data_IF_049577794715
#
_entry.id   IF_049577794715
#
_cell.length_a   1.000
_cell.length_b   1.000
_cell.length_c   1.000
_cell.angle_alpha   90.00
_cell.angle_beta   90.00
_cell.angle_gamma   90.00
#
_symmetry.space_group_name_H-M   'P 1'
#
loop_
_entity.id
_entity.type
_entity.pdbx_description
1 polymer ?
#
# COMPACT_ATOMS: atom_id res chain seq x y z
N UNK A 1 -9.47 10.69 13.31
CA UNK A 1 -10.50 11.21 13.67
C UNK A 1 -11.05 11.72 11.90
N UNK A 2 -12.21 12.45 11.67
CA UNK A 2 -13.03 11.90 10.44
C UNK A 2 -12.67 13.39 10.26
N UNK A 3 -12.36 13.84 8.61
CA UNK A 3 -12.08 15.46 8.00
C UNK A 3 -13.64 15.69 7.85
N UNK A 4 -13.77 17.25 7.64
CA UNK A 4 -14.95 17.48 7.16
C UNK A 4 -14.85 17.04 5.44
N UNK A 5 -16.30 16.85 5.03
CA UNK A 5 -16.59 16.53 3.02
C UNK A 5 -15.86 17.05 2.83
N UNK A 6 -15.44 16.49 1.53
CA UNK A 6 -14.56 17.13 0.68
C UNK A 6 -13.32 17.75 0.65
N UNK A 7 -12.85 17.89 1.75
CA UNK A 7 -11.24 17.93 1.79
C UNK A 7 -10.54 17.63 0.73
N UNK A 8 -9.59 18.63 0.47
CA UNK A 8 -8.93 18.58 -0.31
C UNK A 8 -7.76 19.23 -0.10
N UNK A 9 -7.34 19.95 1.12
CA UNK A 9 -5.98 20.44 1.70
C UNK A 9 -6.00 20.20 3.48
N UNK A 10 -5.16 19.48 3.66
CA UNK A 10 -5.37 19.38 5.59
C UNK A 10 -3.82 19.96 5.85
N UNK A 11 -4.32 21.30 6.68
CA UNK A 11 -3.39 22.04 7.34
C UNK A 11 -3.05 21.42 9.08
N UNK A 12 -1.27 21.26 9.09
CA UNK A 12 -2.05 20.93 10.41
C UNK A 12 -0.25 21.94 11.30
N UNK A 13 -0.50 22.40 12.61
CA UNK A 13 0.18 23.00 13.06
C UNK A 13 0.93 22.08 14.21
N UNK A 14 1.77 22.26 13.35
CA UNK A 14 3.40 20.63 14.17
C UNK A 14 4.61 21.59 15.01
N UNK A 15 4.77 21.38 16.16
CA UNK A 15 5.78 21.84 17.07
C UNK A 15 6.78 20.05 17.53
N UNK A 16 7.65 20.27 17.37
CA UNK A 16 8.68 19.17 17.45
C UNK A 16 9.89 19.84 18.45
N UNK A 17 10.00 19.68 19.82
CA UNK A 17 10.64 20.06 20.92
C UNK A 17 11.47 19.00 21.34
N UNK A 18 13.06 19.02 22.06
CA UNK A 18 13.68 18.24 22.31
C UNK A 18 15.03 18.51 22.61
N UNK A 19 15.71 18.55 24.01
CA UNK A 19 17.41 18.58 23.50
C UNK A 19 18.10 17.68 22.32
N UNK A 20 18.60 18.14 21.53
CA UNK A 20 19.10 17.18 20.92
C UNK A 20 20.23 16.56 21.76
N UNK A 21 20.24 15.06 21.70
CA UNK A 21 21.16 14.01 22.59
C UNK A 21 22.25 13.57 21.55
N UNK A 22 23.26 14.32 21.48
CA UNK A 22 24.81 14.18 20.95
C UNK A 22 25.74 14.94 21.47
N UNK A 23 26.87 14.59 21.89
CA UNK A 23 28.01 14.80 22.77
C UNK A 23 28.37 16.46 22.45
N UNK A 24 28.04 16.58 21.61
CA UNK A 24 27.64 18.59 21.55
C UNK A 24 26.29 19.64 22.09
N UNK A 25 26.01 18.50 22.04
CA UNK A 25 24.09 19.05 22.57
C UNK A 25 23.88 20.08 21.25
N UNK A 26 22.93 21.19 21.64
CA UNK A 26 22.41 21.92 20.63
C UNK A 26 22.93 22.79 19.97
N UNK A 27 24.48 22.77 19.86
CA UNK A 27 25.60 24.32 19.70
C UNK A 27 26.27 23.53 18.29
N UNK A 28 25.69 22.79 17.77
CA UNK A 28 26.05 21.93 16.46
C UNK A 28 24.85 22.10 15.52
N UNK A 29 23.29 22.25 15.62
CA UNK A 29 23.03 22.96 14.63
C UNK A 29 23.09 24.07 14.07
N UNK A 30 23.90 24.11 13.22
CA UNK A 30 23.94 24.88 12.36
C UNK A 30 23.57 24.32 11.08
N UNK A 31 22.23 24.92 9.88
CA UNK A 31 21.98 24.36 8.76
C UNK A 31 22.53 23.44 7.99
N UNK A 32 24.12 23.80 8.23
CA UNK A 32 25.32 22.99 7.58
C UNK A 32 25.84 21.64 7.89
N UNK A 33 25.57 21.24 9.55
CA UNK A 33 26.29 20.40 9.84
C UNK A 33 25.30 19.16 9.92
N UNK A 34 23.54 19.12 9.72
CA UNK A 34 22.62 18.60 8.91
C UNK A 34 22.02 19.74 8.24
N UNK A 35 22.80 19.12 6.85
CA UNK A 35 22.49 19.97 5.79
C UNK A 35 20.93 19.97 5.12
N UNK A 36 20.32 20.50 5.60
CA UNK A 36 18.70 20.85 5.44
C UNK A 36 17.75 19.56 5.73
N UNK A 37 18.00 18.96 5.77
CA UNK A 37 17.38 17.47 6.49
C UNK A 37 16.57 17.21 7.60
N UNK A 38 15.19 18.20 7.67
CA UNK A 38 14.43 18.08 8.83
C UNK A 38 13.98 16.03 8.79
N UNK A 39 13.34 16.16 10.03
CA UNK A 39 12.64 14.82 9.68
C UNK A 39 11.85 14.50 8.98
N UNK A 40 11.90 13.21 8.33
CA UNK A 40 10.55 12.82 7.65
C UNK A 40 10.01 12.62 8.49
N UNK A 41 8.11 12.95 7.43
CA UNK A 41 7.06 12.61 8.79
C UNK A 41 6.09 12.08 7.63
N UNK A 42 5.51 11.56 8.23
CA UNK A 42 4.16 10.83 7.07
C UNK A 42 3.13 10.60 7.72
N UNK A 43 1.76 11.83 7.07
CA UNK A 43 0.52 11.51 7.89
C UNK A 43 -0.65 10.85 6.51
N UNK A 44 -0.95 9.52 7.84
CA UNK A 44 -1.92 8.55 7.21
C UNK A 44 -3.12 9.09 6.96
N UNK A 45 -4.41 8.74 5.88
CA UNK A 45 -5.42 9.44 6.21
C UNK A 45 -6.19 8.09 5.40
N UNK A 46 -7.09 7.34 5.35
CA UNK A 46 -7.79 6.64 5.15
C UNK A 46 -9.33 7.06 4.74
N UNK A 47 -9.78 6.35 3.85
CA UNK A 47 -11.04 7.10 3.07
C UNK A 47 -12.17 5.99 3.71
N UNK A 48 -13.26 6.03 2.88
CA UNK A 48 -14.82 5.32 3.46
C UNK A 48 -14.35 3.58 2.99
N UNK A 49 -13.65 3.71 1.99
CA UNK A 49 -13.32 2.04 1.60
C UNK A 49 -11.77 1.36 2.48
N UNK A 50 -11.40 1.98 3.40
CA UNK A 50 -10.06 1.43 4.19
C UNK A 50 -8.95 1.64 3.59
N UNK A 51 -8.74 2.20 2.21
CA UNK A 51 -7.77 3.00 1.61
C UNK A 51 -6.89 3.73 2.23
N UNK A 52 -5.36 3.41 2.25
CA UNK A 52 -4.63 4.05 3.29
C UNK A 52 -4.17 5.05 2.40
N UNK A 53 -3.83 6.61 2.61
CA UNK A 53 -3.21 7.29 1.93
C UNK A 53 -1.96 7.92 2.56
N UNK A 54 -0.92 7.90 2.55
CA UNK A 54 0.54 8.36 3.01
C UNK A 54 1.04 9.83 2.17
N UNK A 55 1.01 10.54 3.16
CA UNK A 55 0.79 11.54 2.84
C UNK A 55 2.68 12.37 3.13
N UNK A 56 3.67 12.25 2.53
CA UNK A 56 4.65 12.53 3.56
C UNK A 56 4.81 14.07 3.73
N UNK A 57 5.09 14.44 4.58
CA UNK A 57 5.29 16.50 5.54
C UNK A 57 6.90 16.72 5.10
N UNK A 58 6.75 17.92 4.16
CA UNK A 58 8.51 18.29 4.04
C UNK A 58 8.78 19.12 5.63
N UNK A 59 10.37 18.18 6.13
CA UNK A 59 11.26 18.87 6.67
C UNK A 59 10.59 19.31 8.24
N UNK A 60 10.45 18.68 9.18
CA UNK A 60 10.07 19.39 10.31
C UNK A 60 11.36 19.38 11.03
N UNK A 61 10.94 20.19 12.04
CA UNK A 61 12.49 21.01 12.06
C UNK A 61 12.46 21.06 13.85
N UNK A 62 12.95 20.35 14.37
CA UNK A 62 12.98 20.00 16.03
C UNK A 62 13.63 21.04 16.91
N UNK A 63 13.17 22.59 16.39
CA UNK A 63 13.38 23.49 17.27
C UNK A 63 12.39 24.05 18.22
N UNK A 64 11.55 23.60 18.65
CA UNK A 64 10.81 23.79 19.43
C UNK A 64 10.06 25.04 19.05
N UNK A 65 10.00 25.40 18.15
CA UNK A 65 8.94 26.34 16.95
C UNK A 65 7.44 25.56 16.58
N UNK A 66 6.24 26.75 16.32
CA UNK A 66 5.29 25.85 15.67
C UNK A 66 5.33 26.15 13.96
N UNK A 67 5.52 25.06 13.28
CA UNK A 67 5.33 24.92 11.84
C UNK A 67 3.94 24.92 11.37
N UNK A 68 3.84 25.30 10.43
CA UNK A 68 2.50 25.24 9.96
C UNK A 68 2.63 24.50 8.52
N UNK A 69 2.26 22.66 8.77
CA UNK A 69 2.53 22.37 7.39
C UNK A 69 1.31 22.26 6.36
N UNK A 70 1.43 21.91 4.86
CA UNK A 70 -0.05 22.02 3.85
C UNK A 70 0.22 20.47 3.91
N UNK A 71 -0.63 20.05 3.56
CA UNK A 71 -0.49 18.59 3.19
C UNK A 71 -2.09 18.44 1.91
N UNK A 72 -1.19 18.00 0.39
CA UNK A 72 -2.10 17.80 -0.52
C UNK A 72 -3.32 16.80 -0.63
N UNK A 73 -4.37 16.45 -0.28
CA UNK A 73 -4.98 15.05 -0.38
C UNK A 73 -5.69 15.27 -1.37
N UNK A 74 -5.66 15.88 -2.56
CA UNK A 74 -6.37 15.60 -3.89
C UNK A 74 -5.30 14.92 -4.47
N UNK A 75 -4.10 15.59 -4.45
CA UNK A 75 -2.90 14.80 -5.21
C UNK A 75 -2.35 13.21 -4.65
N UNK A 76 -3.19 12.84 -3.26
CA UNK A 76 -2.82 11.71 -2.97
C UNK A 76 -3.80 10.87 -3.50
N UNK A 77 -4.95 11.04 -4.63
CA UNK A 77 -5.15 10.24 -5.40
C UNK A 77 -5.33 10.56 -6.95
N UNK A 78 -4.27 11.21 -7.61
CA UNK A 78 -4.06 11.36 -8.46
C UNK A 78 -4.95 12.67 -9.41
N UNK A 79 -5.34 13.54 -8.38
CA UNK A 79 -6.27 14.89 -8.91
C UNK A 79 -5.19 15.57 -10.50
N UNK A 80 -6.60 16.15 -10.98
CA UNK A 80 -7.72 16.32 -10.68
C UNK A 80 -8.40 14.83 -11.35
N UNK A 81 -8.04 14.25 -11.44
CA UNK A 81 -8.65 12.79 -12.21
C UNK A 81 -9.21 12.11 -11.67
N UNK A 82 -8.44 11.58 -10.09
CA UNK A 82 -8.99 10.97 -9.58
C UNK A 82 -9.06 11.86 -7.83
N UNK A 83 -9.93 11.53 -7.00
CA UNK A 83 -9.95 11.77 -5.49
C UNK A 83 -10.08 10.59 -4.86
N UNK A 84 -9.48 10.66 -3.14
CA UNK A 84 -9.62 9.69 -2.26
C UNK A 84 -11.57 10.10 -1.98
N UNK A 85 -11.97 8.49 -1.76
CA UNK A 85 -13.64 8.36 -1.49
C UNK A 85 -13.94 8.83 0.24
N UNK A 86 -14.39 10.30 -0.19
CA UNK A 86 -15.03 10.88 1.16
C UNK A 86 -15.91 10.18 1.97
N UNK A 87 -16.00 10.31 3.22
CA UNK A 87 -15.22 11.02 4.15
C UNK A 87 -13.49 10.18 4.49
N UNK A 88 -12.84 10.77 4.59
CA UNK A 88 -11.49 10.67 5.44
C UNK A 88 -11.44 10.72 6.59
N UNK A 89 -10.65 10.07 7.05
CA UNK A 89 -10.40 10.07 8.31
C UNK A 89 -8.36 9.75 8.98
N UNK A 90 -8.33 11.20 9.47
CA UNK A 90 -6.79 10.84 9.90
C UNK A 90 -6.42 10.23 10.63
N UNK A 91 -5.92 8.67 10.41
CA UNK A 91 -5.50 7.59 11.32
C UNK A 91 -4.06 7.74 11.95
N UNK A 92 -3.15 8.30 11.42
CA UNK A 92 -1.74 8.05 11.81
C UNK A 92 -0.86 9.01 11.61
N UNK A 93 -0.09 9.81 12.13
CA UNK A 93 1.70 9.97 12.16
C UNK A 93 2.54 9.27 12.51
N UNK A 94 3.81 9.33 11.63
CA UNK A 94 4.52 8.65 11.71
C UNK A 94 5.93 10.07 11.39
N UNK A 95 6.76 9.81 12.03
CA UNK A 95 8.26 10.31 11.44
C UNK A 95 9.79 9.78 12.21
N UNK A 96 10.61 9.86 11.38
CA UNK A 96 12.13 9.47 11.68
C UNK A 96 12.77 10.26 12.08
N UNK A 97 13.72 10.28 13.12
CA UNK A 97 14.61 10.81 13.77
C UNK A 97 16.07 10.24 13.46
N UNK A 98 16.69 10.95 12.76
CA UNK A 98 18.49 10.26 12.47
C UNK A 98 19.13 11.40 13.61
N UNK A 99 20.29 11.08 14.55
CA UNK A 99 20.80 11.21 15.80
C UNK A 99 21.63 10.64 15.74
N UNK A 100 22.32 11.09 17.15
CA UNK A 100 23.96 10.13 18.02
C UNK A 100 23.23 10.06 19.45
N UNK A 101 22.03 9.36 19.50
CA UNK A 101 22.08 9.39 21.23
C UNK A 101 22.89 9.08 22.17
N UNK A 102 23.61 9.79 22.79
CA UNK A 102 24.55 9.60 23.87
C UNK A 102 23.84 9.54 25.43
N UNK A 103 22.64 10.16 25.73
CA UNK A 103 21.45 9.93 26.82
C UNK A 103 20.34 9.84 26.58
N UNK A 104 19.86 9.36 27.61
CA UNK A 104 17.85 9.44 27.73
C UNK A 104 17.44 10.85 27.47
N UNK A 105 17.30 11.67 26.49
CA UNK A 105 16.74 13.40 26.63
C UNK A 105 15.52 12.98 26.46
N UNK A 106 14.82 13.90 27.17
CA UNK A 106 12.90 14.58 26.76
C UNK A 106 12.15 14.99 25.85
N UNK A 107 11.89 14.38 24.65
CA UNK A 107 11.46 15.00 23.69
C UNK A 107 10.23 14.59 23.40
N UNK A 108 9.26 16.32 22.73
CA UNK A 108 7.92 16.39 22.58
C UNK A 108 7.59 16.34 21.16
N UNK A 109 6.70 15.77 20.47
CA UNK A 109 5.72 16.65 19.66
C UNK A 109 4.19 16.44 19.77
N UNK A 110 3.71 17.32 18.95
CA UNK A 110 2.38 18.12 19.46
C UNK A 110 1.95 18.48 17.79
N UNK A 111 0.92 17.66 17.66
CA UNK A 111 0.07 18.21 16.61
C UNK A 111 -1.13 19.10 17.14
N UNK A 112 -0.71 20.43 17.48
CA UNK A 112 -2.36 21.65 17.68
C UNK A 112 -3.17 21.70 17.03
N UNK A 113 -3.71 22.59 16.48
CA UNK A 113 -5.02 23.01 15.42
C UNK A 113 -4.85 22.49 14.03
N UNK A 114 -5.88 21.89 13.64
CA UNK A 114 -5.79 21.11 11.86
C UNK A 114 -6.95 21.68 11.48
N UNK A 115 -6.95 22.28 10.52
CA UNK A 115 -7.77 22.95 9.36
C UNK A 115 -7.73 21.82 8.05
N UNK A 116 -9.14 22.24 7.45
CA UNK A 116 -9.34 21.54 6.30
C UNK A 116 -9.86 22.27 5.54
N UNK A 117 -9.33 22.50 3.84
CA UNK A 117 -9.92 23.26 3.31
C UNK A 117 -10.66 22.78 2.31
N UNK A 118 -11.76 22.85 1.99
CA UNK A 118 -12.38 21.84 0.09
C UNK A 118 -12.36 22.99 -0.92
N UNK A 119 -12.62 22.84 -2.02
CA UNK A 119 -12.87 23.71 -2.80
C UNK A 119 -12.71 24.94 -2.90
N UNK A 120 -13.09 25.22 -2.09
CA UNK A 120 -13.60 26.90 -2.00
C UNK A 120 -12.26 27.55 -1.52
N UNK A 121 -11.47 26.40 -1.06
CA UNK A 121 -10.07 27.01 -0.57
C UNK A 121 -9.66 27.54 0.90
N UNK A 122 -11.76 27.31 1.39
CA UNK A 122 -11.15 28.34 2.90
C UNK A 122 -11.18 27.66 3.54
N UNK A 123 -9.64 27.43 4.55
CA UNK A 123 -9.54 26.64 5.48
C UNK A 123 -10.46 26.68 6.65
N UNK A 124 -11.42 25.96 7.18
CA UNK A 124 -12.06 25.73 8.40
C UNK A 124 -11.29 24.83 9.30
N UNK A 125 -11.44 25.19 10.84
CA UNK A 125 -11.08 23.98 11.91
C UNK A 125 -11.73 22.37 11.71
N UNK A 126 -10.88 21.71 12.01
CA UNK A 126 -11.29 20.77 12.50
C UNK A 126 -11.51 20.13 13.25
N UNK A 127 -13.28 19.72 14.11
CA UNK A 127 -13.39 19.08 15.24
C UNK A 127 -12.57 17.92 15.93
N UNK A 128 -12.12 18.25 16.90
CA UNK A 128 -11.09 16.84 18.02
C UNK A 128 -12.76 15.94 18.30
N UNK A 129 -12.76 15.11 17.73
CA UNK A 129 -14.02 13.80 18.17
C UNK A 129 -13.51 13.48 19.81
N UNK A 130 -14.71 13.46 21.20
CA UNK A 130 -14.48 12.50 22.14
C UNK A 130 -14.28 11.37 22.40
N UNK A 131 -13.41 11.34 22.69
CA UNK A 131 -12.40 9.99 23.41
C UNK A 131 -12.02 9.13 21.98
N UNK A 132 -11.68 10.59 21.32
CA UNK A 132 -10.10 10.34 20.33
C UNK A 132 -8.93 10.05 20.84
N UNK A 133 -8.60 9.16 21.34
CA UNK A 133 -7.63 8.17 21.75
C UNK A 133 -6.14 7.59 20.66
N UNK A 134 -4.91 7.52 21.26
CA UNK A 134 -3.49 7.33 19.84
C UNK A 134 -3.08 5.76 21.25
N UNK A 135 -2.47 5.07 20.21
CA UNK A 135 -1.12 4.71 20.78
C UNK A 135 0.38 4.88 19.68
N UNK A 136 1.16 5.05 20.56
CA UNK A 136 2.46 5.63 20.44
C UNK A 136 3.62 4.24 20.45
N UNK A 137 4.40 3.82 19.68
CA UNK A 137 5.64 3.53 19.38
C UNK A 137 6.84 3.98 19.12
N UNK A 138 7.87 4.00 19.35
CA UNK A 138 9.25 4.04 19.21
C UNK A 138 10.11 2.99 19.00
N UNK A 139 10.65 2.70 18.09
CA UNK A 139 11.74 1.95 17.36
C UNK A 139 12.81 1.99 16.67
N UNK A 140 13.97 1.40 17.15
CA UNK A 140 15.55 1.69 16.52
C UNK A 140 15.63 0.79 14.98
N UNK A 141 16.10 1.37 14.22
CA UNK A 141 16.56 0.60 13.18
C UNK A 141 16.89 -0.67 13.40
N UNK A 142 16.74 -1.73 12.65
CA UNK A 142 17.45 -3.32 13.21
C UNK A 142 19.06 -3.33 12.90
N UNK A 143 19.87 -2.39 13.04
CA UNK A 143 21.15 -2.29 12.50
C UNK A 143 22.00 -2.31 14.11
N UNK A 144 20.73 -1.87 15.15
CA UNK A 144 21.11 -1.46 16.45
C UNK A 144 21.27 -2.52 17.65
N UNK A 145 22.08 -3.79 17.72
CA UNK A 145 21.76 -4.21 19.00
C UNK A 145 22.59 -4.16 19.67
N UNK A 146 23.18 -2.61 20.19
CA UNK A 146 24.15 -3.09 21.38
C UNK A 146 23.26 -3.33 22.79
N UNK A 147 23.85 -4.38 23.72
CA UNK A 147 22.62 -4.96 24.59
C UNK A 147 22.70 -3.70 25.63
N UNK A 148 24.08 -3.09 25.60
CA UNK A 148 24.17 -1.96 26.54
C UNK A 148 22.82 -0.71 26.51
N UNK A 149 22.88 -0.57 25.39
CA UNK A 149 22.07 0.91 24.85
C UNK A 149 20.47 1.04 25.67
N UNK A 150 20.07 1.82 26.14
CA UNK A 150 18.32 2.25 26.55
C UNK A 150 17.79 2.43 25.47
N UNK A 151 16.73 1.31 25.10
CA UNK A 151 15.80 1.57 23.70
C UNK A 151 15.00 2.60 23.62
N UNK A 152 14.53 3.15 22.23
CA UNK A 152 13.68 4.15 22.28
C UNK A 152 12.32 3.96 23.05
N UNK A 153 11.88 4.81 23.87
CA UNK A 153 10.36 4.26 24.34
C UNK A 153 9.72 5.81 24.36
N UNK A 154 7.94 5.30 24.10
CA UNK A 154 7.41 6.21 24.07
C UNK A 154 6.49 6.72 25.47
N UNK A 155 6.78 7.69 26.32
CA UNK A 155 6.65 7.44 27.54
C UNK A 155 5.05 8.49 27.71
N UNK A 156 4.35 9.25 26.79
CA UNK A 156 3.26 9.43 27.52
C UNK A 156 2.36 9.73 25.88
N UNK A 157 1.00 9.94 25.55
CA UNK A 157 0.47 9.86 24.31
C UNK A 157 -1.12 10.39 24.71
N UNK A 158 -1.62 11.38 24.18
CA UNK A 158 -2.79 12.53 24.31
C UNK A 158 -3.19 12.81 23.43
N UNK A 159 -5.11 12.85 23.46
CA UNK A 159 -5.75 13.88 22.90
C UNK A 159 -6.47 15.16 23.05
N UNK A 160 -5.95 16.26 23.06
CA UNK A 160 -7.11 16.84 23.59
C UNK A 160 -8.03 18.29 22.51
N UNK A 161 -8.56 18.93 22.07
CA UNK A 161 -9.65 19.65 21.75
C UNK A 161 -8.37 20.91 21.06
N UNK A 162 -7.60 21.16 21.79
CA UNK A 162 -6.30 21.87 21.20
C UNK A 162 -5.18 21.51 20.77
N UNK A 163 -4.84 20.03 21.36
CA UNK A 163 -3.92 19.03 21.01
C UNK A 163 -4.31 18.02 20.53
N UNK A 164 -4.54 17.71 19.59
CA UNK A 164 -5.13 16.45 18.71
C UNK A 164 -4.25 15.23 19.30
N UNK A 165 -2.72 15.74 19.12
CA UNK A 165 -1.66 14.45 19.30
C UNK A 165 -0.79 15.28 19.49
N UNK A 166 -0.92 14.86 21.34
CA UNK A 166 0.41 15.66 22.40
C UNK A 166 1.16 14.15 22.73
N UNK A 167 2.34 14.18 22.39
CA UNK A 167 3.33 12.86 22.36
C UNK A 167 4.57 12.98 23.12
N UNK A 168 5.23 12.83 23.89
CA UNK A 168 6.39 12.55 24.66
C UNK A 168 7.14 11.12 24.62
N UNK A 169 8.43 11.65 24.56
CA UNK A 169 8.96 9.91 23.72
C UNK A 169 10.70 10.62 23.81
N UNK A 170 11.58 9.67 24.35
CA UNK A 170 12.96 9.53 24.06
C UNK A 170 13.29 8.33 22.89
N UNK A 171 14.62 8.64 22.32
CA UNK A 171 15.42 8.02 21.15
C UNK A 171 16.32 7.19 21.60
N UNK A 172 16.45 6.78 22.86
CA UNK A 172 17.77 6.09 23.66
C UNK A 172 18.81 6.38 24.17
N UNK A 173 19.68 5.49 24.40
CA UNK A 173 21.09 6.09 24.37
C UNK A 173 21.59 4.55 23.39
N UNK A 174 23.18 5.40 22.99
CA UNK A 174 24.22 4.81 21.44
C UNK A 174 25.40 4.41 22.17
N UNK A 175 26.71 3.94 22.46
CA UNK A 175 27.61 3.47 22.89
C UNK A 175 28.22 3.79 21.65
N UNK A 176 29.28 4.62 21.65
CA UNK A 176 30.33 4.89 20.16
C UNK A 176 31.43 4.88 20.78
N UNK A 177 32.41 3.07 20.15
CA UNK A 177 33.58 3.02 20.36
C UNK A 177 34.90 3.90 20.09
N UNK A 178 34.51 4.43 18.67
CA UNK A 178 35.46 5.24 17.62
C UNK A 178 35.06 6.35 17.04
N UNK A 179 35.15 7.89 16.95
CA UNK A 179 34.61 8.57 16.37
C UNK A 179 33.02 8.54 16.49
N UNK A 180 32.37 9.38 15.44
CA UNK A 180 30.99 9.38 14.84
C UNK A 180 31.16 7.55 14.83
N UNK A 181 30.24 7.34 15.36
CA UNK A 181 29.46 5.85 14.60
C UNK A 181 28.37 6.39 13.57
N UNK A 182 27.76 5.19 13.18
CA UNK A 182 26.61 5.30 12.52
C UNK A 182 25.43 5.99 13.28
N UNK A 183 24.95 6.74 12.27
CA UNK A 183 23.68 7.91 12.96
C UNK A 183 22.43 6.79 13.64
N UNK A 184 21.91 6.93 14.10
CA UNK A 184 21.03 5.99 14.79
C UNK A 184 19.42 6.61 14.37
N UNK A 185 18.85 5.37 13.38
CA UNK A 185 17.41 6.08 12.94
C UNK A 185 16.48 5.17 13.87
N UNK A 186 15.35 6.46 14.37
CA UNK A 186 14.41 5.98 15.30
C UNK A 186 13.07 6.29 14.87
N UNK A 187 12.00 5.30 14.27
CA UNK A 187 10.85 5.67 13.60
C UNK A 187 9.99 5.68 14.86
N UNK A 188 8.80 6.73 15.17
CA UNK A 188 7.94 7.28 15.86
C UNK A 188 6.97 6.96 14.95
N UNK A 189 5.60 6.41 15.84
CA UNK A 189 4.74 6.13 15.20
C UNK A 189 3.29 6.19 16.05
N UNK A 190 2.31 6.77 15.78
CA UNK A 190 1.57 7.34 16.09
C UNK A 190 -0.16 7.36 15.54
N UNK A 191 -0.53 6.20 16.14
CA UNK A 191 -1.71 5.54 15.51
C UNK A 191 -3.35 5.39 16.08
N UNK A 192 -4.27 5.99 15.39
CA UNK A 192 -5.85 6.25 15.99
C UNK A 192 -5.69 5.27 16.65
N UNK A 193 -6.46 4.80 18.05
CA UNK A 193 -7.04 3.72 18.95
C UNK A 193 -8.10 3.14 17.95
N UNK A 194 -8.72 2.35 17.34
CA UNK A 194 -10.01 1.92 16.76
C UNK A 194 -10.28 0.55 17.54
N UNK A 195 -11.31 0.28 17.57
CA UNK A 195 -12.29 -1.30 17.88
C UNK A 195 -10.82 -1.86 17.13
N UNK A 196 -10.86 -3.56 17.34
CA UNK A 196 -9.79 -4.33 17.01
C UNK A 196 -10.64 -4.65 15.98
N UNK A 197 -9.86 -5.10 14.54
CA UNK A 197 -10.08 -5.33 13.63
C UNK A 197 -10.60 -7.12 13.26
N UNK A 198 -12.15 -6.59 12.42
CA UNK A 198 -12.80 -8.04 12.89
C UNK A 198 -11.62 -8.86 11.56
N UNK A 199 -11.90 -10.57 12.15
CA UNK A 199 -11.36 -11.57 11.51
C UNK A 199 -11.67 -11.40 9.94
N UNK A 200 -11.07 -11.04 8.64
CA UNK A 200 -11.36 -11.16 7.66
C UNK A 200 -12.10 -12.07 7.06
N UNK A 201 -13.60 -12.18 6.17
CA UNK A 201 -14.21 -12.96 5.69
C UNK A 201 -13.22 -13.76 3.73
N UNK A 202 -13.45 -14.65 3.70
CA UNK A 202 -13.55 -14.81 2.67
C UNK A 202 -13.86 -16.00 2.15
N UNK A 203 -14.40 -15.53 0.51
CA UNK A 203 -14.94 -16.28 -0.17
C UNK A 203 -14.07 -16.85 -1.19
N UNK A 204 -14.32 -18.42 -1.29
CA UNK A 204 -13.69 -19.29 -2.28
C UNK A 204 -14.19 -20.00 -3.13
N UNK A 205 -13.11 -20.10 -4.28
CA UNK A 205 -13.43 -20.82 -5.84
C UNK A 205 -13.88 -22.38 -4.95
N UNK A 206 -14.73 -23.13 -6.31
CA UNK A 206 -14.19 -24.71 -5.72
C UNK A 206 -12.67 -25.16 -5.78
N UNK A 207 -12.46 -24.73 -7.10
CA UNK A 207 -10.75 -25.15 -7.30
C UNK A 207 -10.05 -24.69 -6.16
N UNK A 208 -10.04 -23.79 -5.46
CA UNK A 208 -9.19 -22.97 -4.08
C UNK A 208 -9.38 -24.22 -3.01
N UNK A 209 -10.92 -24.67 -2.89
CA UNK A 209 -11.28 -25.89 -1.66
C UNK A 209 -10.48 -26.98 -1.98
N UNK A 210 -10.85 -27.54 -3.11
CA UNK A 210 -10.07 -28.77 -3.33
C UNK A 210 -8.11 -28.92 -3.85
N UNK A 211 -7.82 -27.47 -3.80
CA UNK A 211 -6.35 -27.83 -3.95
C UNK A 211 -5.88 -27.42 -2.22
N UNK A 212 -6.46 -26.76 -1.34
CA UNK A 212 -6.01 -26.48 -0.31
C UNK A 212 -6.78 -27.14 1.06
N UNK A 213 -7.47 -28.27 0.71
CA UNK A 213 -8.11 -28.93 1.90
C UNK A 213 -9.08 -27.98 2.30
N UNK A 214 -9.58 -27.36 2.26
CA UNK A 214 -10.33 -26.15 2.70
C UNK A 214 -12.14 -26.63 2.47
N UNK A 215 -13.01 -26.20 3.93
CA UNK A 215 -14.28 -26.10 3.37
C UNK A 215 -14.35 -24.51 4.31
N UNK A 216 -15.78 -24.63 3.63
CA UNK A 216 -16.83 -23.12 4.18
C UNK A 216 -16.70 -23.21 6.08
N UNK A 217 -15.85 -22.15 6.87
CA UNK A 217 -15.85 -22.27 7.85
C UNK A 217 -14.26 -22.61 8.46
N UNK A 218 -13.71 -22.80 7.72
CA UNK A 218 -11.70 -23.30 7.88
C UNK A 218 -11.33 -21.56 8.04
N UNK A 219 -10.22 -21.91 9.02
CA UNK A 219 -9.40 -20.34 8.71
C UNK A 219 -8.13 -21.12 8.16
N UNK A 220 -7.65 -20.18 7.58
CA UNK A 220 -6.40 -20.39 6.70
C UNK A 220 -5.24 -18.88 7.04
N UNK A 221 -4.28 -19.49 6.72
CA UNK A 221 -3.54 -18.52 6.82
C UNK A 221 -3.09 -17.67 4.84
N UNK A 222 -3.32 -16.41 4.92
CA UNK A 222 -3.14 -16.31 3.01
C UNK A 222 -2.10 -15.63 3.05
N UNK A 223 -0.96 -15.84 2.85
CA UNK A 223 0.44 -14.98 2.55
C UNK A 223 -0.12 -14.03 1.78
N UNK A 224 0.53 -12.69 2.16
CA UNK A 224 0.34 -11.08 1.55
C UNK A 224 1.58 -10.78 1.56
N UNK A 225 1.76 -9.39 0.99
CA UNK A 225 2.52 -8.13 0.91
C UNK A 225 2.42 -7.62 2.46
N UNK A 226 3.30 -7.72 3.27
CA UNK A 226 2.81 -7.14 4.97
C UNK A 226 2.46 -8.09 5.94
N UNK A 227 2.88 -9.81 5.22
CA UNK A 227 2.74 -10.82 6.20
C UNK A 227 1.46 -11.34 6.07
N UNK A 228 1.20 -12.49 6.43
CA UNK A 228 0.42 -13.26 6.50
C UNK A 228 -0.95 -13.03 7.39
N UNK A 229 -2.17 -13.08 6.55
CA UNK A 229 -3.46 -12.93 7.46
C UNK A 229 -4.74 -13.84 7.68
N UNK A 230 -4.96 -14.23 9.03
CA UNK A 230 -5.76 -15.34 9.07
C UNK A 230 -7.20 -14.61 8.67
N UNK A 231 -7.84 -15.47 7.71
CA UNK A 231 -9.04 -15.32 7.03
C UNK A 231 -9.84 -16.26 7.53
N UNK A 232 -11.10 -16.36 7.73
CA UNK A 232 -12.35 -17.70 7.42
C UNK A 232 -12.95 -17.56 5.99
N UNK A 233 -13.06 -18.62 5.27
CA UNK A 233 -14.23 -18.50 4.06
C UNK A 233 -15.62 -18.66 4.70
N UNK A 234 -16.01 -18.34 4.47
CA UNK A 234 -17.35 -17.79 4.92
C UNK A 234 -18.32 -18.39 4.27
N UNK A 235 -17.91 -18.75 2.54
CA UNK A 235 -19.22 -18.98 1.42
C UNK A 235 -17.68 -19.37 -0.05
N UNK A 236 -18.48 -20.06 -0.56
CA UNK A 236 -18.08 -20.49 -1.93
C UNK A 236 -18.70 -19.66 -3.52
N UNK A 237 -17.69 -19.43 -4.39
CA UNK A 237 -18.08 -18.08 -5.36
C UNK A 237 -17.69 -19.53 -6.85
N UNK A 238 -18.45 -19.44 -7.33
CA UNK A 238 -18.08 -20.21 -8.75
C UNK A 238 -16.61 -19.54 -9.42
N UNK A 239 -16.87 -18.50 -9.63
CA UNK A 239 -15.38 -17.73 -10.12
C UNK A 239 -14.87 -16.62 -9.79
N UNK A 240 -13.96 -15.70 -10.02
CA UNK A 240 -13.50 -14.71 -9.81
C UNK A 240 -13.01 -14.06 -11.05
N UNK A 241 -13.58 -12.98 -11.66
CA UNK A 241 -13.31 -12.33 -12.66
C UNK A 241 -11.60 -12.21 -12.87
N UNK A 242 -10.84 -12.23 -14.00
CA UNK A 242 -9.54 -12.19 -14.03
C UNK A 242 -8.84 -13.06 -13.36
N UNK A 243 -9.24 -14.18 -12.77
CA UNK A 243 -8.24 -15.55 -12.24
C UNK A 243 -8.62 -16.42 -12.64
N UNK A 244 -7.93 -17.71 -13.13
CA UNK A 244 -8.25 -18.81 -13.49
C UNK A 244 -6.91 -19.04 -14.52
N UNK A 245 -6.85 -20.01 -15.14
CA UNK A 245 -5.85 -20.72 -15.60
C UNK A 245 -5.36 -19.84 -16.76
N UNK A 246 -3.98 -19.46 -16.85
CA UNK A 246 -3.74 -18.29 -17.89
C UNK A 246 -3.81 -17.21 -17.52
N UNK A 247 -4.38 -16.58 -16.06
CA UNK A 247 -4.31 -15.28 -15.54
C UNK A 247 -3.19 -14.78 -15.24
N UNK A 248 -1.86 -15.54 -15.43
CA UNK A 248 -0.63 -15.08 -14.15
C UNK A 248 0.02 -15.02 -15.64
N UNK A 249 -0.01 -15.87 -16.71
CA UNK A 249 1.09 -15.14 -18.20
C UNK A 249 0.34 -15.57 -19.24
N UNK A 250 -0.50 -15.04 -20.38
CA UNK A 250 -0.91 -15.23 -21.58
C UNK A 250 0.22 -15.63 -22.27
N UNK A 251 1.15 -15.69 -22.25
CA UNK A 251 2.29 -16.34 -23.61
C UNK A 251 2.25 -17.94 -23.23
N UNK A 252 2.12 -18.46 -21.94
CA UNK A 252 2.14 -20.15 -21.33
C UNK A 252 1.04 -20.13 -20.33
N UNK A 253 -0.30 -20.01 -20.30
CA UNK A 253 -1.08 -20.66 -19.37
C UNK A 253 -0.22 -22.06 -18.99
N UNK A 254 -0.61 -22.03 -17.56
CA UNK A 254 0.00 -23.12 -16.81
C UNK A 254 -1.26 -23.73 -15.75
N UNK A 255 -1.82 -24.38 -16.09
CA UNK A 255 -3.45 -25.02 -15.68
C UNK A 255 -3.19 -25.43 -14.29
N UNK A 256 -1.94 -26.14 -14.02
CA UNK A 256 -1.60 -27.13 -12.68
C UNK A 256 -1.23 -25.89 -11.61
N UNK A 257 -0.86 -24.71 -12.54
CA UNK A 257 -0.52 -23.98 -11.04
C UNK A 257 -1.46 -23.17 -11.00
N UNK A 258 -2.54 -23.42 -11.46
CA UNK A 258 -4.25 -22.68 -10.90
C UNK A 258 -4.65 -23.20 -9.76
N UNK A 259 -4.56 -22.75 -8.71
CA UNK A 259 -5.13 -23.66 -7.68
C UNK A 259 -6.49 -22.90 -6.91
N UNK A 260 -7.26 -22.15 -7.92
CA UNK A 260 -8.12 -21.25 -7.77
C UNK A 260 -7.96 -19.49 -7.65
N UNK A 261 -9.14 -18.99 -6.63
CA UNK A 261 -9.34 -18.19 -6.04
C UNK A 261 -9.68 -17.76 -4.79
N UNK A 262 -9.03 -16.56 -3.82
CA UNK A 262 -10.03 -15.82 -2.53
C UNK A 262 -10.72 -14.78 -3.15
N UNK A 263 -11.65 -14.13 -3.02
CA UNK A 263 -12.21 -12.84 -2.78
C UNK A 263 -12.32 -12.12 -1.52
N UNK A 264 -11.69 -11.13 -0.85
CA UNK A 264 -11.50 -10.74 0.37
C UNK A 264 -12.03 -9.15 0.19
N UNK A 265 -12.35 -8.82 1.31
CA UNK A 265 -13.15 -7.66 1.50
C UNK A 265 -11.69 -6.24 2.04
N UNK A 266 -11.30 -5.84 1.00
CA UNK A 266 -10.46 -4.86 0.89
C UNK A 266 -10.11 -4.21 2.30
N UNK A 267 -11.26 -3.83 3.06
CA UNK A 267 -10.99 -3.02 3.88
C UNK A 267 -11.08 -3.45 5.27
N UNK A 268 -11.61 -5.14 5.62
CA UNK A 268 -11.21 -5.81 6.50
C UNK A 268 -9.89 -6.12 6.47
N UNK A 269 -9.00 -6.26 5.16
CA UNK A 269 -7.85 -6.45 4.99
C UNK A 269 -6.76 -5.92 5.71
N UNK A 270 -7.31 -4.19 5.27
CA UNK A 270 -6.21 -3.15 5.42
C UNK A 270 -6.44 -2.99 6.63
N UNK A 271 -7.47 -3.06 7.33
CA UNK A 271 -7.99 -3.01 8.92
C UNK A 271 -6.70 -4.11 9.98
N UNK A 272 -6.51 -5.00 9.31
CA UNK A 272 -5.85 -6.04 10.20
C UNK A 272 -4.30 -5.26 9.32
N UNK A 273 -4.11 -5.17 8.39
CA UNK A 273 -2.47 -4.56 8.32
C UNK A 273 -2.15 -3.49 8.42
N UNK A 274 -2.98 -2.26 8.39
CA UNK A 274 -2.96 -1.40 9.69
C UNK A 274 -2.31 -1.03 10.66
N UNK A 275 -2.15 -2.31 11.80
CA UNK A 275 -1.08 -2.21 13.00
C UNK A 275 0.55 -2.54 11.79
N UNK A 276 0.68 -3.11 10.80
CA UNK A 276 2.24 -3.31 10.69
C UNK A 276 2.42 -2.10 9.73
N UNK A 277 3.71 -1.95 9.92
CA UNK A 277 4.83 -1.17 8.90
C UNK A 277 4.65 -1.01 7.59
N UNK A 278 3.84 -0.01 6.88
CA UNK A 278 4.00 -0.27 5.56
C UNK A 278 3.27 -1.18 5.12
N UNK A 279 2.69 -1.92 5.51
CA UNK A 279 1.13 -2.68 5.05
C UNK A 279 0.02 -2.27 4.47
N UNK A 280 -0.36 -2.47 3.27
CA UNK A 280 -1.52 -1.89 2.80
C UNK A 280 -1.62 -1.85 1.44
N UNK A 281 -2.85 -2.37 1.12
CA UNK A 281 -3.10 -2.43 -0.20
C UNK A 281 -4.07 -1.23 -0.87
N UNK A 282 -3.49 -0.68 -2.03
CA UNK A 282 -4.78 -0.04 -2.82
C UNK A 282 -5.55 -0.52 -4.05
N UNK A 283 -6.64 -0.46 -4.61
CA UNK A 283 -7.40 -0.68 -5.20
C UNK A 283 -6.10 -0.59 -6.97
N UNK A 284 -5.97 -1.42 -7.48
CA UNK A 284 -4.94 -2.00 -8.45
C UNK A 284 -5.94 -2.25 -9.94
N UNK A 285 -7.00 -2.55 -9.95
CA UNK A 285 -8.34 -2.60 -10.82
C UNK A 285 -9.46 -1.93 -10.34
N UNK A 286 -10.33 -1.77 -11.77
CA UNK A 286 -11.50 -1.23 -11.32
C UNK A 286 -12.82 -1.83 -12.39
N UNK A 287 -13.64 -2.84 -11.74
CA UNK A 287 -14.57 -3.26 -12.15
C UNK A 287 -15.67 -2.23 -12.66
N UNK A 288 -16.70 -2.19 -13.93
CA UNK A 288 -17.22 -1.63 -14.22
C UNK A 288 -18.83 -1.82 -14.23
N UNK A 289 -20.22 -2.09 -14.33
CA UNK A 289 -21.35 -2.80 -14.64
C UNK A 289 -21.29 -1.65 -15.38
N UNK A 290 -21.75 -1.56 -16.41
CA UNK A 290 -22.26 -0.28 -17.50
C UNK A 290 -23.69 -0.37 -17.40
N UNK A 291 -25.09 0.38 -18.03
CA UNK A 291 -26.04 -0.20 -18.32
C UNK A 291 -26.06 -0.70 -19.58
N UNK A 292 -27.37 -1.73 -20.16
CA UNK A 292 -27.40 -2.59 -21.32
C UNK A 292 -27.13 -1.42 -22.17
N UNK A 293 -26.03 -1.81 -23.25
CA UNK A 293 -25.79 -1.48 -24.80
C UNK A 293 -24.66 0.15 -24.49
N UNK A 294 -24.26 -0.05 -23.03
CA UNK A 294 -23.55 1.55 -23.06
C UNK A 294 -21.57 1.06 -22.99
N UNK A 295 -21.65 0.18 -22.99
CA UNK A 295 -20.19 -0.50 -22.64
C UNK A 295 -19.32 0.08 -23.78
N UNK A 296 -19.60 0.22 -24.76
CA UNK A 296 -18.75 0.54 -25.80
C UNK A 296 -18.82 2.38 -26.06
N UNK A 297 -19.76 2.83 -25.62
CA UNK A 297 -19.57 4.31 -25.19
C UNK A 297 -18.55 4.95 -23.76
N UNK A 298 -19.00 4.07 -22.88
CA UNK A 298 -18.07 4.31 -21.36
C UNK A 298 -16.83 3.59 -21.72
N UNK A 299 -16.24 2.64 -22.67
CA UNK A 299 -15.28 2.42 -23.00
C UNK A 299 -14.49 3.43 -23.91
N UNK A 300 -15.11 3.89 -24.71
CA UNK A 300 -14.29 4.56 -25.88
C UNK A 300 -13.87 6.34 -24.90
N UNK A 301 -14.97 6.60 -23.89
CA UNK A 301 -14.47 7.82 -23.15
C UNK A 301 -13.65 7.53 -22.12
N UNK A 302 -13.27 6.08 -21.77
CA UNK A 302 -12.39 5.76 -20.93
C UNK A 302 -10.64 5.87 -21.51
N UNK A 303 -10.84 5.06 -22.94
CA UNK A 303 -9.72 5.37 -23.49
C UNK A 303 -8.95 6.90 -24.06
N UNK A 304 -10.20 7.34 -24.14
CA UNK A 304 -9.45 9.04 -24.77
C UNK A 304 -8.74 9.79 -23.52
N UNK A 305 -8.81 9.38 -22.52
CA UNK A 305 -8.38 9.83 -21.07
C UNK A 305 -6.67 9.50 -21.27
N UNK A 306 -5.90 10.66 -21.22
CA UNK A 306 -4.73 10.78 -21.27
C UNK A 306 -3.89 10.35 -20.04
N UNK A 307 -4.39 9.89 -19.49
CA UNK A 307 -3.82 9.38 -18.37
C UNK A 307 -4.05 7.81 -18.20
N UNK A 308 -4.99 7.24 -19.12
CA UNK A 308 -5.42 5.83 -19.31
C UNK A 308 -4.73 5.31 -20.55
N UNK A 309 -3.43 4.56 -20.24
CA UNK A 309 -3.23 3.32 -21.28
C UNK A 309 -4.59 2.82 -21.77
N UNK A 310 -4.94 3.09 -23.37
CA UNK A 310 -6.11 2.84 -23.69
C UNK A 310 -6.56 1.09 -23.64
N UNK A 311 -5.02 0.25 -23.84
CA UNK A 311 -5.28 -0.77 -23.74
C UNK A 311 -5.23 -1.54 -22.32
N UNK A 312 -5.14 -0.90 -21.49
CA UNK A 312 -5.86 -1.02 -20.23
C UNK A 312 -7.22 -1.21 -19.86
N UNK A 313 -8.23 -0.99 -20.74
CA UNK A 313 -9.42 -0.47 -20.62
C UNK A 313 -10.03 -2.22 -21.52
N UNK A 314 -9.78 -3.20 -20.82
CA UNK A 314 -11.14 -4.50 -20.77
C UNK A 314 -12.80 -4.67 -21.14
N UNK A 315 -13.09 -4.35 -22.46
CA UNK A 315 -14.40 -5.00 -22.24
C UNK A 315 -15.02 -6.12 -22.86
N UNK A 316 -15.22 -7.28 -21.90
CA UNK A 316 -16.24 -8.24 -22.02
C UNK A 316 -16.44 -8.60 -23.55
N UNK A 317 -17.20 -7.57 -24.37
CA UNK A 317 -17.83 -8.01 -25.24
C UNK A 317 -17.33 -8.12 -26.44
N UNK A 318 -15.94 -6.90 -26.43
CA UNK A 318 -14.85 -7.12 -27.71
C UNK A 318 -14.05 -8.43 -27.31
N UNK A 319 -13.40 -8.65 -26.30
CA UNK A 319 -12.97 -9.68 -25.84
C UNK A 319 -13.83 -10.96 -26.38
N UNK A 320 -14.94 -11.18 -25.95
CA UNK A 320 -15.84 -12.62 -26.87
C UNK A 320 -16.09 -12.77 -28.13
N UNK A 321 -15.77 -11.61 -29.11
CA UNK A 321 -15.71 -11.09 -30.14
C UNK A 321 -14.67 -11.49 -30.89
N UNK A 322 -13.13 -11.17 -30.16
CA UNK A 322 -12.65 -11.42 -30.80
C UNK A 322 -11.82 -12.82 -30.63
N UNK A 323 -11.97 -13.51 -29.18
CA UNK A 323 -12.04 -15.03 -29.19
C UNK A 323 -12.60 -15.37 -30.36
N UNK A 324 -13.82 -15.18 -30.55
CA UNK A 324 -14.91 -15.58 -31.36
C UNK A 324 -14.50 -15.40 -33.01
N UNK A 325 -14.21 -14.51 -33.56
CA UNK A 325 -13.35 -14.46 -34.79
C UNK A 325 -11.88 -14.63 -34.70
N UNK A 326 -11.06 -14.71 -33.84
CA UNK A 326 -10.17 -15.27 -33.58
C UNK A 326 -9.53 -16.34 -32.74
N UNK A 327 -10.08 -17.42 -32.69
CA UNK A 327 -10.56 -18.60 -31.43
C UNK A 327 -8.83 -19.29 -31.42
N UNK A 328 -7.71 -18.68 -31.65
CA UNK A 328 -6.61 -19.47 -31.16
C UNK A 328 -5.26 -18.11 -31.37
N UNK A 329 -5.84 -17.08 -31.96
CA UNK A 329 -4.71 -15.72 -31.55
C UNK A 329 -3.62 -15.59 -32.36
N UNK A 330 -3.01 -14.88 -32.36
CA UNK A 330 -1.11 -15.11 -33.56
C UNK A 330 -0.37 -15.78 -32.71
N UNK A 331 -0.03 -16.08 -31.46
CA UNK A 331 0.45 -16.46 -30.70
C UNK A 331 0.30 -18.52 -30.95
N UNK A 332 -0.84 -18.82 -30.77
CA UNK A 332 -1.15 -20.58 -30.75
C UNK A 332 -1.08 -20.56 -32.43
N UNK A 333 -1.79 -19.63 -33.07
CA UNK A 333 -1.51 -19.67 -34.69
C UNK A 333 -0.19 -19.80 -35.01
N UNK A 334 0.73 -19.29 -34.70
CA UNK A 334 2.35 -19.30 -35.21
C UNK A 334 3.01 -20.60 -34.75
N UNK A 335 2.52 -21.64 -32.92
CA UNK A 335 2.81 -22.59 -32.78
C UNK A 335 2.14 -23.30 -33.52
N UNK A 336 1.02 -23.91 -33.88
CA UNK A 336 0.72 -24.55 -35.18
C UNK A 336 1.54 -24.72 -36.00
N UNK A 337 1.83 -23.89 -36.79
CA UNK A 337 2.08 -23.55 -38.17
C UNK A 337 3.98 -23.96 -37.76
N UNK A 338 4.85 -23.90 -36.68
CA UNK A 338 5.64 -24.54 -36.22
C UNK A 338 5.52 -26.03 -36.38
N UNK A 339 4.76 -25.91 -35.71
CA UNK A 339 4.23 -27.68 -35.34
C UNK A 339 4.22 -28.14 -36.64
N UNK A 340 3.26 -27.72 -37.51
CA UNK A 340 3.43 -28.61 -39.15
C UNK A 340 4.44 -28.21 -39.71
N UNK A 341 4.97 -27.18 -39.60
CA UNK A 341 6.31 -27.40 -40.36
C UNK A 341 7.59 -28.26 -39.86
N UNK A 342 7.55 -29.12 -38.48
CA UNK A 342 8.51 -29.67 -38.26
C UNK A 342 7.88 -31.38 -38.51
N UNK A 343 6.37 -31.31 -38.25
CA UNK A 343 5.80 -32.57 -38.97
C UNK A 343 5.80 -32.66 -40.53
N UNK A 344 5.84 -31.58 -41.35
CA UNK A 344 6.56 -31.68 -42.60
C UNK A 344 7.82 -31.82 -42.89
N UNK A 345 8.29 -31.35 -42.14
CA UNK A 345 10.14 -31.56 -42.22
C UNK A 345 10.34 -33.46 -41.76
N UNK A 346 9.55 -33.94 -41.06
CA UNK A 346 9.77 -35.09 -40.64
C UNK A 346 9.26 -36.43 -41.75
N UNK A 347 7.95 -35.78 -42.48
CA UNK A 347 7.41 -36.47 -43.67
C UNK A 347 8.27 -36.04 -44.54
N UNK A 348 8.89 -35.45 -44.74
CA UNK A 348 10.11 -35.27 -45.82
C UNK A 348 11.08 -36.03 -45.72
N UNK A 349 11.79 -36.41 -44.64
CA UNK A 349 12.36 -36.77 -44.42
C UNK A 349 12.23 -38.42 -44.29
N UNK A 350 11.12 -38.74 -44.15
CA UNK A 350 10.53 -40.24 -43.83
C UNK A 350 10.41 -40.61 -45.10
N UNK A 351 9.95 -39.86 -46.56
CA UNK A 351 9.76 -40.25 -47.75
C UNK A 351 11.64 -40.40 -48.76
N UNK A 352 12.44 -39.93 -48.28
CA UNK A 352 13.67 -39.75 -48.70
C UNK A 352 14.55 -40.97 -47.96
N UNK A 353 14.27 -41.57 -46.82
CA UNK A 353 14.48 -43.16 -46.50
C UNK A 353 13.80 -43.85 -47.37
N UNK A 354 12.33 -43.56 -47.60
CA UNK A 354 11.52 -44.71 -48.21
C UNK A 354 12.28 -45.08 -49.84
N UNK A 355 12.28 -43.90 -50.50
CA UNK A 355 13.05 -43.97 -51.94
C UNK A 355 14.58 -44.51 -51.81
N UNK A 356 15.12 -44.84 -50.85
CA UNK A 356 16.84 -45.66 -50.79
C UNK A 356 16.35 -46.67 -50.60
N UNK A 357 15.19 -47.10 -49.74
CA UNK A 357 14.89 -49.24 -49.98
C UNK A 357 14.42 -49.59 -51.16
N UNK A 358 14.07 -48.69 -51.76
CA UNK A 358 12.82 -49.19 -53.16
C UNK A 358 13.86 -49.67 -54.45
N UNK A 359 15.64 -49.54 -54.33
CA UNK A 359 16.24 -49.86 -55.27
C UNK A 359 16.16 -51.56 -55.42
N UNK A 360 15.94 -52.68 -56.31
CA UNK A 360 15.68 -53.83 -55.69
C UNK A 360 17.61 -54.21 -56.20
N UNK A 361 18.05 -55.34 -55.20
CA UNK A 361 19.58 -55.32 -55.36
C UNK A 361 19.41 -56.64 -56.76
#
# INVERSE_FOLDING_TARGET
MVLPDRTQRLELDITLGGAYDGPHGTAALDASTFGERGLSATVTVEDRYGVPYRLPLSNLLPDGKRHRVSLDLAKAADAPVGRPAGPLALTAVEFDEEGFPDRVAPKRLTVGAIRAAGPDGTARPVAVPEGLSWRATAAAGTADADPAAVRPAVSKVTASPDAPVDLRYHTGTAEYTDGWGPARSVTVRVTAVRPPAPQPLALATKSFLAASDAKVGSRIQVPMQGGDITVRIAGVLEAVPTTGPGAADSAAPRPELDGGALLLDLRAVNRVLAERPDASFRPGEWWLFTEPGQAAKVAAVLRERAEIDPSQVLVRDEIARELHEDPLGAGPQSALLATAAVAALLAAVGFAVGTVGALPS
#
